data_IF_772214468898
#
_entry.id   IF_772214468898
#
_cell.length_a   1.000
_cell.length_b   1.000
_cell.length_c   1.000
_cell.angle_alpha   90.00
_cell.angle_beta   90.00
_cell.angle_gamma   90.00
#
_symmetry.space_group_name_H-M   'P 1'
#
loop_
_entity.id
_entity.type
_entity.pdbx_description
1 polymer ?
2 non-polymer ?
3 non-polymer ?
4 water ?
#
# COMPACT_ATOMS: atom_id res chain seq x y z
N UNK A 4 20.92 19.68 12.84
CA UNK A 4 20.42 18.27 12.55
C UNK A 4 19.66 18.25 11.21
N UNK A 5 20.20 17.63 10.14
CA UNK A 5 19.62 17.77 8.80
C UNK A 5 18.31 16.97 8.69
N UNK A 6 17.41 17.42 7.81
CA UNK A 6 16.18 16.65 7.54
C UNK A 6 16.52 15.52 6.58
N UNK A 7 15.90 14.34 6.75
CA UNK A 7 16.26 13.24 5.88
C UNK A 7 15.67 13.34 4.47
N UNK A 8 16.36 12.69 3.53
CA UNK A 8 15.95 12.59 2.11
C UNK A 8 15.36 11.19 1.86
N UNK A 9 15.67 10.25 2.77
CA UNK A 9 15.20 8.84 2.70
C UNK A 9 15.01 8.30 4.12
N UNK A 10 13.98 7.48 4.31
CA UNK A 10 13.72 6.76 5.61
C UNK A 10 13.54 5.30 5.26
N UNK A 11 13.66 4.46 6.25
CA UNK A 11 13.28 3.06 6.04
C UNK A 11 12.05 2.76 6.88
N UNK A 12 11.21 1.94 6.25
CA UNK A 12 9.89 1.57 6.80
C UNK A 12 9.83 0.06 6.89
N UNK A 13 9.48 -0.44 8.07
CA UNK A 13 9.15 -1.85 8.31
C UNK A 13 7.63 -2.03 8.21
N UNK A 14 7.21 -3.00 7.44
CA UNK A 14 5.80 -3.44 7.37
C UNK A 14 5.74 -4.87 7.88
N UNK A 15 4.92 -5.14 8.87
CA UNK A 15 4.66 -6.51 9.31
C UNK A 15 3.22 -6.86 9.15
N UNK A 16 2.93 -8.08 8.74
CA UNK A 16 1.58 -8.62 8.77
C UNK A 16 1.61 -10.00 9.42
N UNK A 17 0.74 -10.18 10.39
CA UNK A 17 0.62 -11.49 11.08
C UNK A 17 -0.81 -11.77 11.44
N UNK A 18 -1.33 -12.86 10.93
CA UNK A 18 -2.59 -13.43 11.44
C UNK A 18 -2.22 -14.34 12.60
N UNK A 19 -2.57 -13.91 13.79
CA UNK A 19 -2.14 -14.53 15.06
C UNK A 19 -3.01 -15.73 15.42
N UNK A 20 -4.06 -16.03 14.67
CA UNK A 20 -4.89 -17.23 14.93
C UNK A 20 -5.47 -17.22 16.31
N UNK A 21 -5.75 -16.03 16.85
CA UNK A 21 -6.46 -15.81 18.13
C UNK A 21 -5.66 -16.40 19.31
N UNK A 22 -4.35 -16.54 19.15
CA UNK A 22 -3.46 -17.10 20.20
C UNK A 22 -2.50 -16.02 20.62
N UNK A 23 -2.09 -15.96 21.90
CA UNK A 23 -1.05 -15.02 22.29
C UNK A 23 0.25 -15.37 21.59
N UNK A 24 1.12 -14.38 21.40
CA UNK A 24 2.39 -14.66 20.77
C UNK A 24 3.35 -15.37 21.73
N UNK A 25 4.47 -15.90 21.21
CA UNK A 25 5.50 -16.49 22.04
C UNK A 25 6.28 -15.35 22.70
N UNK A 26 7.17 -15.68 23.63
CA UNK A 26 7.85 -14.64 24.44
C UNK A 26 8.83 -13.84 23.56
N UNK A 27 9.33 -14.42 22.49
CA UNK A 27 10.29 -13.71 21.61
C UNK A 27 9.78 -13.68 20.17
N UNK A 28 9.63 -12.46 19.62
CA UNK A 28 9.17 -12.25 18.21
C UNK A 28 10.15 -11.32 17.50
N UNK A 29 11.36 -11.15 18.02
CA UNK A 29 12.38 -10.25 17.44
C UNK A 29 12.75 -10.61 15.98
N UNK A 30 12.72 -11.90 15.60
CA UNK A 30 13.06 -12.35 14.23
C UNK A 30 12.20 -11.59 13.22
N UNK A 31 10.93 -11.34 13.60
CA UNK A 31 9.99 -10.62 12.71
C UNK A 31 10.56 -9.24 12.36
N UNK A 32 10.88 -8.48 13.38
CA UNK A 32 11.32 -7.07 13.21
C UNK A 32 12.71 -7.01 12.61
N UNK A 33 13.48 -8.08 12.69
CA UNK A 33 14.83 -8.18 12.10
C UNK A 33 14.78 -8.74 10.67
N UNK A 34 13.62 -9.05 10.12
CA UNK A 34 13.52 -9.59 8.75
C UNK A 34 14.40 -10.84 8.61
N UNK A 35 14.26 -11.77 9.56
CA UNK A 35 15.00 -13.06 9.58
C UNK A 35 14.04 -14.22 9.33
N UNK A 36 14.46 -15.16 8.49
CA UNK A 36 13.72 -16.41 8.27
C UNK A 36 13.92 -16.82 6.85
N UNK A 37 12.82 -16.92 6.10
CA UNK A 37 12.84 -17.32 4.67
C UNK A 37 12.57 -16.11 3.80
N UNK A 38 13.01 -16.18 2.54
CA UNK A 38 12.71 -15.18 1.53
C UNK A 38 13.87 -14.25 1.33
N UNK A 39 13.56 -12.98 1.02
CA UNK A 39 14.55 -11.88 0.94
C UNK A 39 14.66 -11.35 2.37
N UNK A 40 15.84 -11.65 3.00
CA UNK A 40 16.07 -11.33 4.41
C UNK A 40 17.13 -10.23 4.54
N UNK A 41 17.14 -9.68 5.72
CA UNK A 41 17.98 -8.51 6.05
C UNK A 41 19.34 -9.00 6.57
N UNK A 42 20.39 -8.28 6.17
CA UNK A 42 21.80 -8.55 6.54
C UNK A 42 22.02 -8.39 8.06
N UNK A 43 22.68 -9.43 8.64
CA UNK A 43 22.98 -9.43 10.09
C UNK A 43 23.64 -8.13 10.54
N UNK A 44 24.40 -7.50 9.67
CA UNK A 44 25.18 -6.30 10.04
C UNK A 44 24.25 -5.11 10.29
N UNK A 45 22.97 -5.21 9.89
CA UNK A 45 21.97 -4.14 10.10
C UNK A 45 21.14 -4.36 11.36
N UNK A 46 21.34 -5.43 12.11
CA UNK A 46 20.37 -5.77 13.16
C UNK A 46 20.16 -4.67 14.18
N UNK A 47 21.19 -3.86 14.48
CA UNK A 47 21.01 -2.82 15.53
C UNK A 47 20.51 -1.50 14.96
N UNK A 48 20.42 -1.42 13.64
CA UNK A 48 20.03 -0.17 12.94
C UNK A 48 18.51 -0.12 12.95
N UNK A 49 17.89 0.83 13.66
CA UNK A 49 16.43 0.87 13.70
C UNK A 49 15.92 1.36 12.34
N UNK A 50 14.77 0.81 11.96
CA UNK A 50 13.94 1.42 10.93
C UNK A 50 13.38 2.71 11.52
N UNK A 51 13.09 3.66 10.64
CA UNK A 51 12.50 4.94 11.04
C UNK A 51 11.07 4.78 11.54
N UNK A 52 10.29 3.97 10.85
CA UNK A 52 8.85 3.75 11.14
C UNK A 52 8.63 2.24 11.07
N UNK A 53 7.93 1.68 12.05
CA UNK A 53 7.45 0.28 12.04
C UNK A 53 5.94 0.31 11.99
N UNK A 54 5.36 -0.39 11.03
CA UNK A 54 3.90 -0.51 10.87
C UNK A 54 3.55 -1.97 11.00
N UNK A 55 2.73 -2.29 12.00
CA UNK A 55 2.48 -3.69 12.43
C UNK A 55 0.99 -3.98 12.27
N UNK A 56 0.62 -4.82 11.29
CA UNK A 56 -0.76 -5.22 11.02
C UNK A 56 -0.93 -6.60 11.60
N UNK A 57 -1.94 -6.78 12.42
CA UNK A 57 -2.37 -8.12 12.85
C UNK A 57 -3.81 -8.38 12.44
N UNK A 58 -4.11 -9.66 12.37
CA UNK A 58 -5.47 -10.20 12.13
C UNK A 58 -5.67 -11.32 13.12
N UNK A 59 -6.90 -11.56 13.51
CA UNK A 59 -7.20 -12.58 14.56
C UNK A 59 -6.35 -12.29 15.80
N UNK A 60 -6.20 -11.02 16.16
CA UNK A 60 -5.36 -10.57 17.29
C UNK A 60 -6.17 -10.64 18.57
N UNK A 61 -5.76 -11.51 19.52
CA UNK A 61 -6.54 -11.69 20.76
C UNK A 61 -6.18 -10.73 21.89
N UNK A 62 -5.17 -9.91 21.66
CA UNK A 62 -4.58 -9.05 22.71
C UNK A 62 -5.34 -7.74 22.78
N UNK A 63 -5.32 -7.11 23.94
CA UNK A 63 -5.74 -5.71 24.06
C UNK A 63 -4.68 -4.84 23.36
N UNK A 64 -5.03 -3.61 23.04
CA UNK A 64 -4.08 -2.66 22.46
C UNK A 64 -2.90 -2.50 23.42
N UNK A 65 -3.19 -2.39 24.72
CA UNK A 65 -2.13 -2.18 25.70
C UNK A 65 -1.17 -3.36 25.68
N UNK A 66 -1.72 -4.56 25.73
CA UNK A 66 -0.92 -5.81 25.79
C UNK A 66 0.01 -5.89 24.58
N UNK A 67 -0.51 -5.61 23.41
CA UNK A 67 0.31 -5.70 22.19
C UNK A 67 1.33 -4.57 22.13
N UNK A 68 0.95 -3.35 22.45
CA UNK A 68 1.91 -2.22 22.46
C UNK A 68 3.11 -2.55 23.37
N UNK A 69 2.82 -3.07 24.57
CA UNK A 69 3.82 -3.57 25.54
C UNK A 69 4.85 -4.43 24.81
N UNK A 70 4.35 -5.50 24.16
CA UNK A 70 5.21 -6.53 23.51
C UNK A 70 5.99 -5.91 22.39
N UNK A 71 5.34 -5.09 21.57
CA UNK A 71 6.03 -4.45 20.43
C UNK A 71 7.14 -3.54 20.93
N UNK A 72 6.83 -2.62 21.81
CA UNK A 72 7.86 -1.65 22.27
C UNK A 72 9.04 -2.36 22.94
N UNK A 73 8.76 -3.37 23.78
CA UNK A 73 9.81 -4.19 24.44
C UNK A 73 10.69 -4.86 23.38
N UNK A 74 10.09 -5.45 22.35
CA UNK A 74 10.80 -6.20 21.29
C UNK A 74 11.72 -5.25 20.49
N UNK A 75 11.26 -4.03 20.21
CA UNK A 75 12.10 -3.04 19.49
C UNK A 75 13.20 -2.54 20.42
N UNK A 76 12.88 -2.30 21.69
CA UNK A 76 13.92 -1.82 22.64
C UNK A 76 15.03 -2.87 22.76
N UNK A 77 14.68 -4.15 22.85
CA UNK A 77 15.66 -5.25 22.98
C UNK A 77 16.56 -5.30 21.73
N UNK A 78 16.00 -5.10 20.54
CA UNK A 78 16.75 -5.14 19.25
C UNK A 78 17.68 -3.92 19.10
N UNK A 79 17.18 -2.73 19.38
CA UNK A 79 17.80 -1.46 18.92
C UNK A 79 18.27 -0.60 20.08
N UNK A 80 17.86 -0.91 21.31
CA UNK A 80 18.06 -0.03 22.50
C UNK A 80 17.38 1.34 22.32
N UNK A 81 16.38 1.42 21.44
CA UNK A 81 15.59 2.67 21.24
C UNK A 81 14.19 2.45 21.79
N UNK A 82 13.68 3.43 22.54
CA UNK A 82 12.28 3.48 23.00
C UNK A 82 11.42 4.18 21.95
N UNK A 83 10.68 3.39 21.19
CA UNK A 83 9.87 3.95 20.08
C UNK A 83 8.66 4.67 20.66
N UNK A 84 8.20 5.67 19.93
CA UNK A 84 6.98 6.44 20.21
C UNK A 84 5.84 5.87 19.42
N UNK A 85 4.69 5.86 20.03
CA UNK A 85 3.47 5.37 19.38
C UNK A 85 2.88 6.50 18.55
N UNK A 86 2.78 6.32 17.25
CA UNK A 86 2.18 7.32 16.33
C UNK A 86 0.68 7.12 16.33
N UNK A 87 0.23 5.89 16.16
CA UNK A 87 -1.21 5.59 16.02
C UNK A 87 -1.44 4.12 16.32
N UNK A 88 -2.64 3.81 16.80
CA UNK A 88 -3.10 2.42 16.93
C UNK A 88 -4.59 2.42 16.63
N UNK A 89 -5.04 1.49 15.82
CA UNK A 89 -6.47 1.41 15.50
C UNK A 89 -6.85 -0.04 15.31
N UNK A 90 -7.95 -0.41 15.92
CA UNK A 90 -8.46 -1.78 15.94
C UNK A 90 -9.90 -1.84 15.46
N UNK A 91 -10.20 -2.75 14.54
CA UNK A 91 -11.59 -3.12 14.17
C UNK A 91 -11.71 -4.60 14.48
N UNK A 92 -12.56 -4.94 15.43
CA UNK A 92 -12.73 -6.34 15.85
C UNK A 92 -11.38 -6.91 16.24
N UNK A 93 -10.82 -7.84 15.48
CA UNK A 93 -9.50 -8.44 15.80
C UNK A 93 -8.49 -8.10 14.72
N UNK A 94 -8.76 -7.06 13.95
CA UNK A 94 -7.84 -6.50 12.93
C UNK A 94 -7.20 -5.22 13.49
N UNK A 95 -5.90 -5.12 13.52
CA UNK A 95 -5.25 -4.01 14.23
C UNK A 95 -4.07 -3.48 13.42
N UNK A 96 -3.84 -2.21 13.52
CA UNK A 96 -2.64 -1.57 12.97
C UNK A 96 -1.98 -0.72 14.06
N UNK A 97 -0.68 -0.89 14.23
CA UNK A 97 0.15 -0.07 15.13
C UNK A 97 1.23 0.61 14.32
N UNK A 98 1.43 1.91 14.53
CA UNK A 98 2.56 2.63 13.89
C UNK A 98 3.44 3.16 15.01
N UNK A 99 4.71 2.77 14.98
CA UNK A 99 5.75 3.23 15.91
C UNK A 99 6.81 3.97 15.11
N UNK A 100 7.40 5.01 15.71
CA UNK A 100 8.47 5.75 15.05
C UNK A 100 9.57 6.10 16.04
N UNK A 101 10.79 6.27 15.53
CA UNK A 101 11.93 6.77 16.35
C UNK A 101 11.47 8.01 17.09
N UNK A 102 11.96 8.27 18.32
CA UNK A 102 11.62 9.50 19.02
C UNK A 102 12.05 10.79 18.29
N UNK A 103 13.12 10.74 17.50
CA UNK A 103 13.62 11.92 16.76
C UNK A 103 12.58 12.36 15.72
N UNK A 104 11.62 11.50 15.35
CA UNK A 104 10.63 11.81 14.29
C UNK A 104 9.37 12.44 14.84
N UNK A 105 9.26 12.61 16.16
CA UNK A 105 7.98 13.02 16.75
C UNK A 105 7.47 14.34 16.18
N UNK A 106 8.37 15.30 15.93
CA UNK A 106 8.03 16.64 15.41
C UNK A 106 8.24 16.71 13.89
N UNK A 107 8.38 15.55 13.24
CA UNK A 107 8.34 15.42 11.76
C UNK A 107 6.98 14.87 11.35
N UNK A 108 6.24 14.27 12.27
CA UNK A 108 4.99 13.52 11.96
C UNK A 108 3.80 14.35 12.34
N UNK A 109 2.86 14.55 11.44
CA UNK A 109 1.68 15.38 11.74
C UNK A 109 0.49 14.84 10.96
N UNK A 110 -0.70 15.41 11.15
CA UNK A 110 -1.91 15.06 10.36
C UNK A 110 -2.16 13.55 10.44
N UNK A 111 -2.14 13.00 11.63
CA UNK A 111 -2.34 11.55 11.82
C UNK A 111 -3.83 11.29 11.67
N UNK A 112 -4.19 10.36 10.78
CA UNK A 112 -5.58 9.88 10.56
C UNK A 112 -5.62 8.38 10.86
N UNK A 113 -6.81 7.91 11.26
CA UNK A 113 -7.10 6.47 11.37
C UNK A 113 -8.50 6.26 10.83
N UNK A 114 -8.74 5.09 10.29
CA UNK A 114 -10.12 4.73 9.89
C UNK A 114 -10.21 3.22 9.74
N UNK A 115 -11.40 2.72 9.57
CA UNK A 115 -11.65 1.31 9.28
C UNK A 115 -12.80 1.21 8.28
N UNK A 116 -12.84 0.09 7.61
CA UNK A 116 -13.95 -0.33 6.74
C UNK A 116 -14.34 -1.73 7.11
N UNK A 117 -15.63 -1.96 7.28
CA UNK A 117 -16.22 -3.28 7.52
C UNK A 117 -16.69 -3.80 6.17
N UNK A 118 -16.25 -4.98 5.73
CA UNK A 118 -16.68 -5.46 4.39
C UNK A 118 -17.89 -6.40 4.53
N UNK A 119 -18.66 -6.59 3.46
CA UNK A 119 -19.75 -7.59 3.45
C UNK A 119 -21.07 -7.04 3.98
N UNK A 120 -22.16 -7.81 3.85
CA UNK A 120 -23.57 -7.41 4.19
C UNK A 120 -24.23 -8.58 4.94
N UNK A 121 -24.76 -8.32 6.14
CA UNK A 121 -25.61 -9.25 6.95
C UNK A 121 -24.79 -10.48 7.39
N UNK A 122 -24.95 -11.63 6.70
CA UNK A 122 -24.10 -12.85 6.80
C UNK A 122 -22.61 -12.46 6.88
N UNK A 123 -22.16 -11.69 5.88
CA UNK A 123 -20.73 -11.45 5.52
C UNK A 123 -20.22 -10.14 6.17
N UNK A 124 -21.04 -9.44 6.98
CA UNK A 124 -20.59 -8.35 7.88
C UNK A 124 -20.41 -8.93 9.29
N UNK A 125 -19.23 -8.77 9.87
CA UNK A 125 -19.04 -9.09 11.29
C UNK A 125 -17.62 -9.49 11.63
N UNK A 126 -16.76 -9.86 10.66
CA UNK A 126 -15.36 -9.96 11.12
C UNK A 126 -14.23 -9.54 10.17
N UNK A 127 -14.53 -9.35 8.88
CA UNK A 127 -13.53 -8.98 7.85
C UNK A 127 -13.60 -7.47 7.60
N UNK A 128 -12.50 -6.90 7.11
CA UNK A 128 -12.43 -5.49 6.79
C UNK A 128 -11.03 -5.01 6.85
N UNK A 129 -10.85 -3.74 7.14
CA UNK A 129 -9.51 -3.14 7.07
C UNK A 129 -9.44 -2.05 8.11
N UNK A 130 -8.24 -1.80 8.56
CA UNK A 130 -7.90 -0.60 9.36
C UNK A 130 -6.79 0.12 8.62
N UNK A 131 -6.68 1.41 8.85
CA UNK A 131 -5.63 2.17 8.20
C UNK A 131 -5.17 3.34 8.99
N UNK A 132 -3.99 3.80 8.67
CA UNK A 132 -3.35 4.98 9.27
C UNK A 132 -2.75 5.82 8.15
N UNK A 133 -2.87 7.13 8.24
CA UNK A 133 -2.07 8.03 7.41
C UNK A 133 -1.47 9.14 8.25
N UNK A 134 -0.42 9.74 7.71
CA UNK A 134 0.19 10.92 8.34
C UNK A 134 1.11 11.56 7.33
N UNK A 135 1.55 12.76 7.67
CA UNK A 135 2.64 13.45 6.98
C UNK A 135 3.93 13.18 7.73
N UNK A 136 4.98 12.88 6.99
CA UNK A 136 6.37 12.84 7.47
C UNK A 136 7.06 13.99 6.74
N UNK A 137 7.28 15.10 7.42
CA UNK A 137 7.76 16.33 6.73
C UNK A 137 6.89 16.57 5.49
N UNK A 138 7.46 16.68 4.30
CA UNK A 138 6.70 17.02 3.10
C UNK A 138 6.06 15.81 2.42
N UNK A 139 6.11 14.62 3.03
CA UNK A 139 5.74 13.36 2.37
C UNK A 139 4.52 12.76 3.05
N UNK A 140 3.51 12.41 2.27
CA UNK A 140 2.30 11.74 2.82
C UNK A 140 2.50 10.23 2.74
N UNK A 141 2.19 9.56 3.84
CA UNK A 141 2.32 8.09 3.99
C UNK A 141 0.97 7.51 4.37
N UNK A 142 0.56 6.46 3.69
CA UNK A 142 -0.67 5.72 4.06
C UNK A 142 -0.37 4.25 4.23
N UNK A 143 -1.13 3.62 5.11
CA UNK A 143 -0.91 2.21 5.52
C UNK A 143 -2.28 1.59 5.72
N UNK A 144 -2.48 0.47 5.05
CA UNK A 144 -3.76 -0.29 5.12
C UNK A 144 -3.45 -1.72 5.52
N UNK A 145 -4.06 -2.18 6.60
CA UNK A 145 -4.06 -3.59 7.03
C UNK A 145 -5.43 -4.16 6.80
N UNK A 146 -5.58 -5.08 5.87
CA UNK A 146 -6.88 -5.70 5.53
C UNK A 146 -6.86 -7.19 5.81
N UNK A 147 -7.96 -7.70 6.32
CA UNK A 147 -8.27 -9.13 6.48
C UNK A 147 -9.44 -9.42 5.55
N UNK A 148 -9.15 -9.94 4.37
CA UNK A 148 -10.18 -10.16 3.34
C UNK A 148 -10.83 -11.53 3.53
N UNK A 149 -11.89 -11.72 2.78
CA UNK A 149 -12.72 -12.92 2.85
C UNK A 149 -11.84 -14.15 2.64
N UNK A 150 -12.10 -15.19 3.42
CA UNK A 150 -11.34 -16.47 3.36
C UNK A 150 -11.97 -17.43 2.34
N UNK A 151 -11.24 -18.47 2.02
CA UNK A 151 -11.77 -19.57 1.20
C UNK A 151 -11.27 -19.56 -0.20
N UNK A 152 -10.76 -20.69 -0.68
CA UNK A 152 -10.20 -20.77 -2.04
C UNK A 152 -11.19 -20.34 -3.12
N UNK A 153 -12.49 -20.52 -2.86
CA UNK A 153 -13.58 -20.34 -3.84
C UNK A 153 -13.95 -18.85 -3.98
N UNK A 154 -13.44 -17.99 -3.10
CA UNK A 154 -13.98 -16.61 -2.93
C UNK A 154 -13.02 -15.51 -3.39
N UNK A 155 -12.27 -15.74 -4.46
CA UNK A 155 -11.33 -14.68 -4.93
C UNK A 155 -12.13 -13.46 -5.38
N UNK A 156 -13.28 -13.64 -6.00
CA UNK A 156 -14.09 -12.49 -6.48
C UNK A 156 -14.55 -11.65 -5.28
N UNK A 157 -14.97 -12.29 -4.20
CA UNK A 157 -15.36 -11.58 -2.95
C UNK A 157 -14.18 -10.81 -2.39
N UNK A 158 -12.98 -11.37 -2.43
CA UNK A 158 -11.77 -10.65 -2.00
C UNK A 158 -11.63 -9.40 -2.86
N UNK A 159 -11.77 -9.55 -4.18
CA UNK A 159 -11.57 -8.39 -5.08
C UNK A 159 -12.61 -7.30 -4.75
N UNK A 160 -13.83 -7.70 -4.43
CA UNK A 160 -14.91 -6.79 -4.02
C UNK A 160 -14.53 -6.12 -2.69
N UNK A 161 -13.96 -6.88 -1.75
CA UNK A 161 -13.55 -6.34 -0.44
C UNK A 161 -12.52 -5.23 -0.71
N UNK A 162 -11.55 -5.52 -1.58
CA UNK A 162 -10.49 -4.55 -1.95
C UNK A 162 -11.15 -3.25 -2.43
N UNK A 163 -12.12 -3.34 -3.33
CA UNK A 163 -12.72 -2.11 -3.90
C UNK A 163 -13.53 -1.35 -2.84
N UNK A 164 -14.22 -2.07 -1.95
CA UNK A 164 -14.92 -1.36 -0.83
C UNK A 164 -13.92 -0.66 0.08
N UNK A 165 -12.80 -1.31 0.39
CA UNK A 165 -11.81 -0.69 1.30
C UNK A 165 -11.23 0.58 0.65
N UNK A 166 -10.84 0.44 -0.62
CA UNK A 166 -10.24 1.49 -1.46
C UNK A 166 -11.18 2.70 -1.49
N UNK A 167 -12.48 2.44 -1.64
CA UNK A 167 -13.51 3.51 -1.78
C UNK A 167 -13.76 4.21 -0.46
N UNK A 168 -13.86 3.44 0.61
CA UNK A 168 -14.53 3.94 1.84
C UNK A 168 -13.57 4.20 2.98
N UNK A 169 -12.28 3.85 2.87
CA UNK A 169 -11.35 4.17 3.94
C UNK A 169 -11.02 5.64 3.82
N UNK A 170 -11.31 6.42 4.85
CA UNK A 170 -11.18 7.89 4.80
C UNK A 170 -9.87 8.30 5.47
N UNK A 171 -8.78 8.23 4.72
CA UNK A 171 -7.45 8.64 5.23
C UNK A 171 -6.96 9.78 4.37
N UNK A 172 -5.93 10.46 4.84
CA UNK A 172 -5.27 11.53 4.08
C UNK A 172 -6.13 12.77 3.98
N UNK A 173 -5.78 13.63 3.04
CA UNK A 173 -6.27 15.02 2.97
C UNK A 173 -7.71 15.03 2.41
N UNK A 174 -8.66 15.33 3.30
CA UNK A 174 -10.08 15.33 2.88
C UNK A 174 -10.34 16.35 1.75
N UNK A 175 -9.48 17.35 1.50
CA UNK A 175 -9.63 18.32 0.39
C UNK A 175 -9.41 17.63 -0.97
N UNK A 176 -8.77 16.46 -0.97
CA UNK A 176 -8.55 15.70 -2.21
C UNK A 176 -9.81 14.90 -2.53
N UNK A 177 -10.96 15.59 -2.63
CA UNK A 177 -12.26 14.89 -2.57
C UNK A 177 -12.45 13.96 -3.76
N UNK A 178 -11.95 14.18 -4.98
CA UNK A 178 -12.18 13.24 -6.08
C UNK A 178 -11.35 11.95 -5.96
N UNK A 179 -10.42 11.93 -5.02
CA UNK A 179 -9.38 10.88 -4.98
C UNK A 179 -9.62 9.91 -3.84
N UNK A 180 -9.49 8.64 -4.15
CA UNK A 180 -9.49 7.58 -3.13
C UNK A 180 -8.07 7.38 -2.59
N UNK A 181 -7.94 6.47 -1.62
CA UNK A 181 -6.60 6.28 -0.99
C UNK A 181 -5.54 5.92 -2.02
N UNK A 182 -5.90 5.32 -3.16
CA UNK A 182 -4.86 4.90 -4.14
C UNK A 182 -4.20 6.11 -4.82
N UNK A 183 -4.66 7.32 -4.56
CA UNK A 183 -4.02 8.54 -5.10
C UNK A 183 -3.64 9.53 -4.01
N UNK A 184 -3.96 9.31 -2.74
CA UNK A 184 -3.81 10.38 -1.73
C UNK A 184 -2.40 10.48 -1.16
N UNK A 185 -1.52 9.49 -1.37
CA UNK A 185 -0.25 9.38 -0.63
C UNK A 185 0.94 9.28 -1.58
N UNK A 186 2.03 9.92 -1.20
CA UNK A 186 3.34 9.73 -1.84
C UNK A 186 3.66 8.23 -1.89
N UNK A 187 3.44 7.54 -0.77
CA UNK A 187 3.70 6.10 -0.59
C UNK A 187 2.51 5.50 0.15
N UNK A 188 1.91 4.51 -0.45
CA UNK A 188 0.81 3.74 0.15
C UNK A 188 1.24 2.28 0.29
N UNK A 189 1.17 1.74 1.48
CA UNK A 189 1.46 0.32 1.76
C UNK A 189 0.18 -0.38 2.13
N UNK A 190 -0.13 -1.47 1.42
CA UNK A 190 -1.34 -2.25 1.67
C UNK A 190 -0.91 -3.68 1.94
N UNK A 191 -1.29 -4.18 3.08
CA UNK A 191 -0.79 -5.47 3.56
C UNK A 191 -1.91 -6.13 4.34
N UNK A 192 -1.70 -7.38 4.72
CA UNK A 192 -2.65 -8.09 5.57
C UNK A 192 -2.75 -9.54 5.21
N UNK A 193 -3.74 -10.19 5.84
CA UNK A 193 -4.21 -11.52 5.44
C UNK A 193 -5.18 -11.30 4.30
N UNK A 194 -4.61 -11.13 3.11
CA UNK A 194 -5.42 -10.93 1.90
C UNK A 194 -6.11 -12.22 1.47
N UNK A 195 -5.68 -13.39 1.95
CA UNK A 195 -6.47 -14.62 1.87
C UNK A 195 -6.58 -15.19 0.46
N UNK A 196 -5.77 -14.73 -0.50
CA UNK A 196 -5.69 -15.36 -1.82
C UNK A 196 -4.93 -16.67 -1.68
N UNK A 197 -5.37 -17.68 -2.44
CA UNK A 197 -4.88 -19.04 -2.30
C UNK A 197 -4.17 -19.52 -3.55
N UNK A 198 -3.47 -20.62 -3.38
CA UNK A 198 -2.84 -21.37 -4.50
C UNK A 198 -3.94 -22.26 -5.05
N UNK A 199 -4.44 -21.94 -6.24
CA UNK A 199 -5.64 -22.58 -6.84
C UNK A 199 -5.20 -23.80 -7.67
N UNK A 200 -4.95 -24.91 -6.97
CA UNK A 200 -4.62 -26.21 -7.58
C UNK A 200 -5.65 -27.20 -7.05
N UNK A 201 -5.82 -28.36 -7.71
CA UNK A 201 -6.80 -29.33 -7.22
C UNK A 201 -6.41 -29.81 -5.81
N UNK A 202 -7.41 -30.09 -4.96
CA UNK A 202 -7.21 -30.43 -3.53
C UNK A 202 -6.49 -31.78 -3.38
N UNK A 203 -6.53 -32.62 -4.42
CA UNK A 203 -5.84 -33.94 -4.44
C UNK A 203 -4.38 -33.78 -4.88
N UNK A 204 -3.95 -32.56 -5.22
CA UNK A 204 -2.52 -32.22 -5.38
C UNK A 204 -1.89 -31.71 -4.06
N UNK A 205 -2.55 -31.81 -2.91
CA UNK A 205 -2.07 -31.25 -1.63
C UNK A 205 -0.68 -31.80 -1.31
N UNK A 206 -0.49 -33.11 -1.42
CA UNK A 206 0.80 -33.71 -1.01
C UNK A 206 1.87 -33.30 -2.02
N UNK A 207 1.51 -33.19 -3.30
CA UNK A 207 2.42 -32.68 -4.35
C UNK A 207 2.85 -31.28 -3.99
N UNK A 208 1.92 -30.44 -3.57
CA UNK A 208 2.27 -29.03 -3.23
C UNK A 208 3.27 -29.01 -2.07
N UNK A 209 3.00 -29.81 -1.05
CA UNK A 209 3.89 -29.92 0.12
C UNK A 209 5.28 -30.34 -0.29
N UNK A 210 5.42 -31.31 -1.20
CA UNK A 210 6.76 -31.78 -1.61
C UNK A 210 7.46 -30.66 -2.43
N UNK A 211 6.72 -29.86 -3.22
CA UNK A 211 7.34 -28.70 -3.91
C UNK A 211 7.85 -27.72 -2.86
N UNK A 212 7.06 -27.44 -1.82
CA UNK A 212 7.51 -26.51 -0.76
C UNK A 212 8.79 -27.02 -0.08
N UNK A 213 8.85 -28.30 0.25
CA UNK A 213 10.05 -28.89 0.90
C UNK A 213 11.28 -28.75 0.00
N UNK A 214 11.11 -28.74 -1.30
CA UNK A 214 12.20 -28.60 -2.29
C UNK A 214 12.50 -27.14 -2.58
N UNK A 215 11.75 -26.23 -1.95
CA UNK A 215 11.87 -24.76 -2.18
C UNK A 215 11.65 -24.44 -3.65
N UNK A 216 10.72 -25.14 -4.29
CA UNK A 216 10.40 -24.97 -5.71
C UNK A 216 9.03 -24.31 -5.73
N UNK A 217 9.02 -23.00 -5.74
CA UNK A 217 7.77 -22.21 -5.59
C UNK A 217 7.18 -21.85 -6.95
N UNK A 218 7.88 -22.02 -8.08
CA UNK A 218 7.46 -21.44 -9.38
C UNK A 218 6.10 -21.99 -9.81
N UNK A 219 5.89 -23.30 -9.74
CA UNK A 219 4.65 -23.94 -10.21
C UNK A 219 3.54 -23.64 -9.20
N UNK A 220 3.89 -23.22 -7.98
CA UNK A 220 2.83 -22.82 -7.02
C UNK A 220 2.47 -21.36 -7.29
N UNK A 221 3.46 -20.46 -7.42
CA UNK A 221 3.17 -19.02 -7.63
C UNK A 221 2.39 -18.79 -8.94
N UNK A 222 2.57 -19.63 -9.96
CA UNK A 222 1.81 -19.46 -11.22
C UNK A 222 0.31 -19.71 -10.98
N UNK A 223 -0.07 -20.27 -9.82
CA UNK A 223 -1.48 -20.54 -9.47
C UNK A 223 -1.93 -19.66 -8.30
N UNK A 224 -1.06 -18.78 -7.82
CA UNK A 224 -1.46 -17.87 -6.72
C UNK A 224 -2.52 -16.90 -7.23
N UNK A 225 -3.66 -16.88 -6.53
CA UNK A 225 -4.79 -16.11 -7.01
C UNK A 225 -4.45 -14.62 -7.00
N UNK A 226 -3.67 -14.12 -6.08
CA UNK A 226 -3.42 -12.67 -6.09
C UNK A 226 -2.58 -12.29 -7.34
N UNK A 227 -1.52 -13.04 -7.62
CA UNK A 227 -0.71 -12.81 -8.84
C UNK A 227 -1.63 -12.92 -10.07
N UNK A 228 -2.45 -13.95 -10.18
CA UNK A 228 -3.21 -14.15 -11.44
C UNK A 228 -4.28 -13.09 -11.53
N UNK A 229 -5.01 -12.78 -10.45
CA UNK A 229 -6.03 -11.71 -10.49
C UNK A 229 -5.38 -10.35 -10.82
N UNK A 230 -4.20 -10.08 -10.27
CA UNK A 230 -3.46 -8.83 -10.58
C UNK A 230 -3.07 -8.82 -12.06
N UNK A 231 -2.62 -9.95 -12.61
CA UNK A 231 -2.18 -9.97 -14.02
C UNK A 231 -3.38 -9.71 -14.93
N UNK A 232 -4.57 -10.16 -14.54
CA UNK A 232 -5.79 -9.92 -15.33
C UNK A 232 -6.48 -8.61 -14.95
N UNK A 233 -5.84 -7.79 -14.12
CA UNK A 233 -6.30 -6.41 -13.81
C UNK A 233 -7.65 -6.51 -13.12
N UNK A 234 -7.80 -7.50 -12.26
CA UNK A 234 -9.06 -7.67 -11.47
C UNK A 234 -8.94 -7.00 -10.11
N UNK A 235 -7.73 -6.67 -9.64
CA UNK A 235 -7.52 -6.24 -8.24
C UNK A 235 -6.13 -5.62 -8.16
N UNK A 236 -5.96 -4.69 -7.24
CA UNK A 236 -4.64 -4.11 -6.95
C UNK A 236 -3.99 -3.56 -8.22
N UNK A 237 -4.77 -2.94 -9.07
CA UNK A 237 -4.21 -2.28 -10.26
C UNK A 237 -3.25 -1.18 -9.82
N UNK A 238 -2.07 -1.19 -10.41
CA UNK A 238 -1.00 -0.17 -10.25
C UNK A 238 -0.30 -0.30 -8.91
N UNK A 239 -0.51 -1.41 -8.20
CA UNK A 239 0.33 -1.75 -7.04
C UNK A 239 1.49 -2.65 -7.43
N UNK A 240 2.54 -2.61 -6.60
CA UNK A 240 3.77 -3.45 -6.74
C UNK A 240 3.78 -4.50 -5.63
N UNK A 241 4.43 -5.63 -5.89
CA UNK A 241 4.78 -6.59 -4.85
C UNK A 241 6.14 -7.12 -5.21
N UNK A 242 6.99 -7.29 -4.20
CA UNK A 242 8.32 -7.91 -4.35
C UNK A 242 8.12 -9.39 -4.72
N UNK A 243 9.09 -9.99 -5.42
CA UNK A 243 9.03 -11.41 -5.72
C UNK A 243 8.98 -12.22 -4.44
N UNK A 244 8.13 -13.24 -4.41
CA UNK A 244 7.99 -14.15 -3.28
C UNK A 244 9.00 -15.28 -3.38
N UNK A 245 9.83 -15.39 -2.35
CA UNK A 245 10.92 -16.41 -2.32
C UNK A 245 10.90 -17.19 -1.01
N UNK A 246 9.79 -17.09 -0.27
CA UNK A 246 9.55 -17.79 1.01
C UNK A 246 8.41 -18.79 0.83
N UNK A 247 8.35 -19.77 1.70
CA UNK A 247 7.29 -20.79 1.62
C UNK A 247 5.93 -20.16 1.91
N UNK A 248 4.85 -20.78 1.40
CA UNK A 248 3.52 -20.41 1.82
C UNK A 248 3.44 -20.24 3.33
N UNK A 249 2.71 -19.21 3.81
CA UNK A 249 2.68 -18.83 5.22
C UNK A 249 1.45 -19.38 5.93
N UNK A 250 0.65 -20.15 5.21
CA UNK A 250 -0.63 -20.70 5.71
C UNK A 250 -0.83 -22.03 5.00
N UNK A 251 -1.44 -23.08 5.60
CA UNK A 251 -1.94 -23.15 6.95
C UNK A 251 -1.08 -24.17 7.70
N UNK A 252 -0.39 -23.74 8.73
CA UNK A 252 0.53 -24.61 9.53
C UNK A 252 -0.21 -25.25 10.70
N UNK A 253 0.24 -26.43 11.11
CA UNK A 253 -0.01 -26.94 12.47
C UNK A 253 0.72 -26.01 13.45
N UNK A 254 0.08 -25.66 14.55
CA UNK A 254 0.71 -24.79 15.56
C UNK A 254 1.84 -25.51 16.29
N UNK A 255 2.80 -24.75 16.80
CA UNK A 255 3.93 -25.14 17.69
C UNK A 255 5.04 -25.84 16.88
N UNK A 256 4.87 -26.01 15.59
CA UNK A 256 5.97 -26.43 14.68
C UNK A 256 5.82 -25.61 13.40
N UNK A 257 6.78 -25.66 12.48
CA UNK A 257 6.50 -25.26 11.07
C UNK A 257 6.74 -26.44 10.15
N UNK A 258 6.73 -27.64 10.71
CA UNK A 258 7.13 -28.84 9.92
C UNK A 258 5.95 -29.38 9.13
N UNK A 259 4.72 -28.93 9.41
CA UNK A 259 3.52 -29.57 8.87
C UNK A 259 2.52 -28.50 8.42
N UNK A 260 2.05 -28.67 7.22
CA UNK A 260 0.90 -27.92 6.69
C UNK A 260 -0.36 -28.70 7.00
N UNK A 261 -1.33 -28.03 7.61
CA UNK A 261 -2.64 -28.62 7.97
C UNK A 261 -3.64 -28.17 6.91
N UNK A 262 -3.86 -28.99 5.90
CA UNK A 262 -4.66 -28.57 4.74
C UNK A 262 -6.02 -29.28 4.62
N UNK A 263 -6.18 -30.40 5.33
CA UNK A 263 -7.37 -31.30 5.18
C UNK A 263 -8.60 -30.52 5.65
N UNK A 264 -9.79 -30.91 5.11
CA UNK A 264 -11.08 -30.31 5.49
C UNK A 264 -11.46 -30.89 6.85
N UNK A 265 -11.96 -30.02 7.71
CA UNK A 265 -12.34 -30.31 9.11
C UNK A 265 -13.67 -29.58 9.40
N UNK A 266 -14.43 -30.07 10.40
CA UNK A 266 -15.60 -29.28 10.85
C UNK A 266 -15.18 -27.84 11.13
N UNK A 267 -14.04 -27.66 11.78
CA UNK A 267 -13.53 -26.33 12.21
C UNK A 267 -13.29 -25.45 10.98
N UNK A 268 -13.05 -26.04 9.81
CA UNK A 268 -12.83 -25.23 8.57
C UNK A 268 -14.10 -25.05 7.76
N UNK A 269 -15.25 -25.50 8.27
CA UNK A 269 -16.44 -25.52 7.45
C UNK A 269 -16.33 -26.53 6.33
N UNK A 270 -15.56 -27.58 6.55
CA UNK A 270 -15.33 -28.64 5.56
C UNK A 270 -14.69 -28.07 4.31
N UNK A 271 -13.83 -27.07 4.50
CA UNK A 271 -12.99 -26.49 3.43
C UNK A 271 -11.59 -27.12 3.55
N UNK A 272 -10.93 -27.26 2.37
CA UNK A 272 -9.48 -27.51 2.31
C UNK A 272 -8.79 -26.17 2.39
N UNK A 273 -7.64 -26.20 3.02
CA UNK A 273 -6.76 -25.01 3.03
C UNK A 273 -5.43 -25.44 2.45
N UNK A 274 -5.34 -25.57 1.14
CA UNK A 274 -4.06 -25.91 0.52
C UNK A 274 -3.05 -24.81 0.88
N UNK A 275 -1.76 -25.14 1.07
CA UNK A 275 -0.74 -24.14 1.37
C UNK A 275 -0.81 -22.96 0.41
N UNK A 276 -0.85 -21.79 1.01
CA UNK A 276 -1.07 -20.53 0.29
C UNK A 276 -0.25 -19.37 0.85
N UNK A 277 -0.02 -18.39 0.01
CA UNK A 277 0.55 -17.09 0.42
C UNK A 277 -0.58 -16.13 0.77
N UNK A 278 -1.23 -16.36 1.90
CA UNK A 278 -2.35 -15.49 2.33
C UNK A 278 -1.85 -14.11 2.74
N UNK A 279 -0.64 -14.01 3.22
CA UNK A 279 -0.13 -12.88 4.01
C UNK A 279 0.84 -12.06 3.18
N UNK A 280 0.50 -10.83 2.83
CA UNK A 280 1.17 -10.14 1.71
C UNK A 280 1.42 -8.68 2.06
N UNK A 281 2.38 -8.08 1.39
CA UNK A 281 2.67 -6.65 1.44
C UNK A 281 2.81 -6.14 0.01
N UNK A 282 1.98 -5.16 -0.34
CA UNK A 282 2.02 -4.46 -1.63
C UNK A 282 2.19 -2.97 -1.38
N UNK A 283 2.61 -2.24 -2.42
CA UNK A 283 2.72 -0.78 -2.26
C UNK A 283 2.42 -0.10 -3.58
N UNK A 284 2.18 1.18 -3.47
CA UNK A 284 2.01 2.06 -4.61
C UNK A 284 2.54 3.42 -4.21
N UNK A 285 3.51 3.91 -4.96
CA UNK A 285 4.12 5.22 -4.72
C UNK A 285 3.86 6.07 -5.96
N UNK A 286 3.85 7.37 -5.76
CA UNK A 286 3.71 8.32 -6.88
C UNK A 286 4.88 8.11 -7.83
N UNK A 287 4.65 8.46 -9.11
CA UNK A 287 5.65 8.24 -10.15
C UNK A 287 6.96 8.95 -9.81
N UNK A 288 8.05 8.24 -10.05
CA UNK A 288 9.45 8.78 -9.95
C UNK A 288 9.75 9.22 -8.54
N UNK A 289 9.13 8.58 -7.54
CA UNK A 289 9.61 8.71 -6.15
C UNK A 289 10.40 7.45 -5.81
N UNK A 290 11.49 7.63 -5.10
CA UNK A 290 12.35 6.49 -4.68
C UNK A 290 11.56 5.59 -3.72
N UNK A 291 11.44 4.33 -4.07
CA UNK A 291 10.90 3.28 -3.16
C UNK A 291 11.55 1.98 -3.57
N UNK A 292 12.25 1.37 -2.63
CA UNK A 292 13.00 0.13 -2.92
C UNK A 292 12.71 -0.87 -1.81
N UNK A 293 12.17 -2.04 -2.17
CA UNK A 293 11.99 -3.13 -1.20
C UNK A 293 13.35 -3.74 -0.83
N UNK A 294 13.68 -3.71 0.46
CA UNK A 294 14.96 -4.22 1.01
C UNK A 294 14.80 -5.65 1.54
N UNK A 295 13.58 -6.06 1.90
CA UNK A 295 13.32 -7.40 2.48
C UNK A 295 11.86 -7.74 2.24
N UNK A 296 11.59 -9.02 2.07
CA UNK A 296 10.23 -9.55 1.92
C UNK A 296 10.31 -11.04 2.20
N UNK A 297 9.79 -11.44 3.34
CA UNK A 297 9.94 -12.84 3.77
C UNK A 297 9.06 -13.23 4.89
N UNK A 298 9.29 -14.41 5.43
CA UNK A 298 8.50 -14.88 6.58
C UNK A 298 9.42 -15.40 7.67
N UNK A 299 8.96 -15.33 8.91
CA UNK A 299 9.72 -15.91 10.03
C UNK A 299 9.50 -17.42 10.04
N UNK A 300 10.51 -18.09 10.59
CA UNK A 300 10.55 -19.56 10.75
C UNK A 300 10.38 -19.97 12.22
N UNK A 301 10.51 -19.07 13.18
CA UNK A 301 10.63 -19.45 14.60
C UNK A 301 9.45 -18.93 15.44
N UNK A 302 8.37 -18.42 14.80
CA UNK A 302 7.20 -17.91 15.54
C UNK A 302 6.04 -18.80 15.13
N UNK A 303 5.56 -19.64 16.04
CA UNK A 303 4.78 -20.87 15.72
C UNK A 303 3.47 -20.94 16.52
N UNK A 304 3.03 -19.85 17.16
CA UNK A 304 1.78 -19.86 17.95
C UNK A 304 0.54 -19.85 17.06
N UNK A 305 0.65 -19.38 15.83
CA UNK A 305 -0.47 -19.24 14.91
C UNK A 305 -0.37 -20.28 13.81
N UNK A 306 -1.46 -20.48 13.12
CA UNK A 306 -1.48 -21.30 11.89
C UNK A 306 -0.98 -20.49 10.69
N UNK A 307 -0.66 -19.21 10.88
CA UNK A 307 0.11 -18.40 9.90
C UNK A 307 1.47 -18.06 10.45
N UNK A 308 2.46 -17.95 9.58
CA UNK A 308 3.73 -17.29 9.94
C UNK A 308 3.66 -15.79 9.64
N UNK A 309 4.27 -14.97 10.52
CA UNK A 309 4.47 -13.55 10.25
C UNK A 309 5.20 -13.34 8.92
N UNK A 310 4.84 -12.26 8.27
CA UNK A 310 5.50 -11.76 7.05
C UNK A 310 6.08 -10.38 7.39
N UNK A 311 7.26 -10.10 6.89
CA UNK A 311 7.95 -8.81 6.98
C UNK A 311 8.26 -8.30 5.59
N UNK A 312 8.25 -6.99 5.46
CA UNK A 312 8.79 -6.30 4.29
C UNK A 312 9.42 -5.00 4.78
N UNK A 313 10.53 -4.63 4.20
CA UNK A 313 11.16 -3.34 4.52
C UNK A 313 11.41 -2.58 3.23
N UNK A 314 11.36 -1.27 3.38
CA UNK A 314 11.47 -0.34 2.24
C UNK A 314 12.36 0.83 2.59
N UNK A 315 13.13 1.28 1.60
CA UNK A 315 13.76 2.63 1.59
C UNK A 315 12.84 3.56 0.80
N UNK A 316 12.31 4.62 1.44
CA UNK A 316 11.30 5.52 0.83
C UNK A 316 11.84 6.93 0.82
N UNK A 317 11.82 7.53 -0.35
CA UNK A 317 12.17 8.95 -0.50
C UNK A 317 11.20 9.81 0.24
N UNK A 318 11.74 10.87 0.88
CA UNK A 318 10.94 11.86 1.62
C UNK A 318 11.52 13.22 1.31
N UNK A 319 10.67 14.21 1.46
CA UNK A 319 11.07 15.61 1.20
C UNK A 319 10.88 16.42 2.49
N UNK A 320 11.54 17.57 2.54
CA UNK A 320 11.51 18.52 3.68
C UNK A 320 10.21 19.32 3.64
N UNK A 321 9.88 20.00 4.75
CA UNK A 321 8.77 20.98 4.82
C UNK A 321 9.27 22.34 4.33
N UNK A 322 9.14 22.62 3.05
CA UNK A 322 9.78 23.76 2.38
C UNK A 322 9.13 25.10 2.77
N UNK A 323 9.97 26.07 3.14
CA UNK A 323 9.61 27.50 3.37
C UNK A 323 10.48 28.36 2.43
N UNK A 324 9.84 29.25 1.68
CA UNK A 324 10.56 30.32 0.95
C UNK A 324 10.13 31.69 1.50
N UNK A 325 10.75 32.75 0.98
CA UNK A 325 10.39 34.16 1.28
C UNK A 325 8.93 34.39 0.86
N UNK A 326 8.50 33.69 -0.20
CA UNK A 326 7.13 33.83 -0.81
C UNK A 326 6.23 32.75 -0.19
N UNK A 327 6.04 31.61 -0.87
CA UNK A 327 5.18 30.53 -0.34
C UNK A 327 5.87 29.76 0.79
N UNK A 328 5.13 29.12 1.72
CA UNK A 328 3.66 29.21 1.81
C UNK A 328 3.01 30.55 2.22
N UNK A 329 1.79 30.79 1.73
CA UNK A 329 0.98 31.97 2.05
C UNK A 329 0.96 33.00 0.96
N UNK A 330 1.60 32.68 -0.16
CA UNK A 330 1.45 33.42 -1.43
C UNK A 330 1.97 32.51 -2.55
N UNK A 331 1.76 32.95 -3.79
CA UNK A 331 2.36 32.31 -5.01
C UNK A 331 3.80 32.83 -5.16
N UNK A 332 4.58 32.16 -6.00
CA UNK A 332 5.95 32.57 -6.40
C UNK A 332 5.90 32.85 -7.90
N UNK A 333 5.82 34.11 -8.29
CA UNK A 333 5.59 34.49 -9.70
C UNK A 333 6.65 33.84 -10.60
N UNK A 334 7.76 33.33 -10.04
CA UNK A 334 8.87 32.79 -10.87
C UNK A 334 8.54 31.35 -11.33
N UNK A 335 7.43 30.78 -10.87
CA UNK A 335 7.05 29.38 -11.16
C UNK A 335 5.76 29.26 -11.96
N UNK A 336 5.67 28.29 -12.86
CA UNK A 336 4.39 28.00 -13.55
C UNK A 336 4.41 26.58 -14.12
N UNK A 337 3.22 26.02 -14.23
CA UNK A 337 3.03 24.70 -14.88
C UNK A 337 2.00 24.88 -15.99
N UNK A 338 2.39 24.58 -17.20
CA UNK A 338 1.50 24.65 -18.37
C UNK A 338 1.30 23.23 -18.90
N UNK A 339 0.03 22.83 -19.04
CA UNK A 339 -0.38 21.59 -19.76
C UNK A 339 -0.83 21.93 -21.19
N UNK A 340 -0.09 21.46 -22.21
CA UNK A 340 -0.24 21.70 -23.67
C UNK A 340 -0.83 20.46 -24.39
N UNK A 341 -1.77 20.66 -25.33
CA UNK A 341 -2.18 19.60 -26.31
C UNK A 341 -2.60 18.36 -25.51
N UNK A 342 -3.31 18.55 -24.41
CA UNK A 342 -3.71 17.40 -23.55
C UNK A 342 -5.03 16.85 -24.03
N UNK A 343 -5.19 15.54 -23.88
CA UNK A 343 -6.51 14.93 -24.10
C UNK A 343 -6.64 13.72 -23.19
N UNK A 344 -7.87 13.53 -22.77
CA UNK A 344 -8.26 12.35 -21.98
C UNK A 344 -8.93 11.39 -22.96
N UNK A 345 -8.63 10.11 -22.86
CA UNK A 345 -9.32 9.04 -23.59
C UNK A 345 -10.15 8.30 -22.55
N UNK A 346 -11.46 8.25 -22.70
CA UNK A 346 -12.30 7.64 -21.63
C UNK A 346 -13.02 6.43 -22.19
N UNK A 347 -13.20 5.44 -21.34
CA UNK A 347 -13.95 4.21 -21.70
C UNK A 347 -15.47 4.40 -21.59
N UNK A 348 -15.93 5.45 -20.96
CA UNK A 348 -17.38 5.75 -20.72
C UNK A 348 -18.17 5.80 -22.04
N UNK A 349 -19.43 5.43 -21.94
CA UNK A 349 -20.40 5.51 -23.06
C UNK A 349 -21.21 6.81 -22.94
N UNK A 350 -21.07 7.52 -21.82
CA UNK A 350 -21.89 8.72 -21.52
C UNK A 350 -21.49 9.85 -22.47
N UNK A 351 -22.44 10.73 -22.81
CA UNK A 351 -22.18 12.00 -23.56
C UNK A 351 -22.63 13.16 -22.67
N UNK A 352 -21.76 13.57 -21.76
CA UNK A 352 -21.74 14.83 -20.99
C UNK A 352 -20.49 15.58 -21.45
N UNK A 353 -20.40 16.86 -21.15
CA UNK A 353 -19.14 17.59 -21.21
C UNK A 353 -18.30 17.21 -19.97
N UNK A 354 -16.99 17.33 -20.11
CA UNK A 354 -16.04 17.07 -19.00
C UNK A 354 -15.14 18.27 -18.78
N UNK A 355 -14.73 18.45 -17.53
CA UNK A 355 -13.71 19.44 -17.12
C UNK A 355 -12.68 18.72 -16.24
N UNK A 356 -11.52 19.35 -16.05
CA UNK A 356 -10.50 18.75 -15.18
C UNK A 356 -10.47 19.49 -13.86
N UNK A 357 -9.98 18.79 -12.83
CA UNK A 357 -9.45 19.45 -11.61
C UNK A 357 -8.01 19.04 -11.40
N UNK A 358 -7.14 20.01 -11.11
CA UNK A 358 -5.73 19.81 -10.75
C UNK A 358 -5.56 20.00 -9.26
N UNK A 359 -5.13 18.97 -8.55
CA UNK A 359 -4.90 19.09 -7.10
C UNK A 359 -3.46 18.81 -6.74
N UNK A 360 -2.88 19.65 -5.92
CA UNK A 360 -1.47 19.41 -5.50
C UNK A 360 -1.18 20.31 -4.32
N UNK A 361 -0.36 19.80 -3.40
CA UNK A 361 0.16 20.56 -2.23
C UNK A 361 1.02 21.74 -2.71
N UNK A 362 1.47 21.73 -3.96
CA UNK A 362 2.28 22.87 -4.51
C UNK A 362 1.36 24.02 -4.96
N UNK A 363 0.03 23.84 -4.89
CA UNK A 363 -0.95 24.92 -5.23
C UNK A 363 -1.65 25.40 -3.97
N UNK A 364 -2.09 26.67 -3.94
CA UNK A 364 -2.81 27.20 -2.73
C UNK A 364 -4.13 26.46 -2.62
N UNK A 365 -4.77 26.15 -3.74
CA UNK A 365 -5.95 25.28 -3.77
C UNK A 365 -6.14 24.73 -5.18
N UNK A 366 -7.05 23.77 -5.29
CA UNK A 366 -7.21 23.03 -6.57
C UNK A 366 -7.72 23.98 -7.63
N UNK A 367 -7.43 23.62 -8.86
CA UNK A 367 -7.77 24.43 -10.04
C UNK A 367 -8.72 23.65 -10.95
N UNK A 368 -9.80 24.31 -11.37
CA UNK A 368 -10.85 23.72 -12.23
C UNK A 368 -10.74 24.30 -13.64
N UNK A 369 -10.53 23.44 -14.64
CA UNK A 369 -10.37 23.85 -16.05
C UNK A 369 -11.75 24.22 -16.62
N UNK A 370 -11.73 24.81 -17.81
CA UNK A 370 -12.91 24.88 -18.71
C UNK A 370 -13.24 23.47 -19.20
N UNK A 371 -14.42 23.31 -19.76
CA UNK A 371 -14.81 22.05 -20.45
C UNK A 371 -13.90 21.78 -21.65
N UNK A 372 -13.61 20.52 -21.85
CA UNK A 372 -12.92 20.02 -23.03
C UNK A 372 -13.88 19.87 -24.20
N UNK A 373 -13.33 19.58 -25.36
CA UNK A 373 -14.12 19.32 -26.59
C UNK A 373 -14.14 17.82 -26.86
N UNK A 374 -15.33 17.24 -26.81
CA UNK A 374 -15.53 15.79 -27.07
C UNK A 374 -15.34 15.47 -28.56
N UNK A 375 -14.58 14.43 -28.87
CA UNK A 375 -14.57 13.81 -30.20
C UNK A 375 -14.70 12.30 -30.03
N UNK A 376 -14.99 11.59 -31.10
CA UNK A 376 -15.02 10.11 -31.19
C UNK A 376 -13.64 9.60 -31.61
N UNK A 377 -13.06 8.65 -30.86
CA UNK A 377 -11.89 7.86 -31.28
C UNK A 377 -12.25 6.86 -32.37
N UNK A 378 -11.26 6.35 -33.11
CA UNK A 378 -11.44 5.49 -34.31
C UNK A 378 -11.93 4.09 -33.89
N UNK A 379 -11.77 3.72 -32.61
CA UNK A 379 -12.08 2.35 -32.11
C UNK A 379 -13.25 2.44 -31.12
N UNK A 380 -14.12 3.45 -31.22
CA UNK A 380 -15.35 3.60 -30.39
C UNK A 380 -15.27 4.67 -29.29
N UNK A 381 -14.06 5.11 -28.90
CA UNK A 381 -13.76 5.78 -27.59
C UNK A 381 -14.27 7.22 -27.55
N UNK A 382 -14.48 7.74 -26.34
CA UNK A 382 -14.60 9.21 -26.15
C UNK A 382 -13.20 9.80 -25.96
N UNK A 383 -12.85 10.81 -26.77
CA UNK A 383 -11.60 11.61 -26.58
C UNK A 383 -12.06 12.99 -26.15
N UNK A 384 -11.58 13.48 -25.02
CA UNK A 384 -11.87 14.85 -24.56
C UNK A 384 -10.63 15.68 -24.78
N UNK A 385 -10.71 16.65 -25.70
CA UNK A 385 -9.53 17.50 -26.06
C UNK A 385 -9.54 18.78 -25.22
N UNK A 386 -8.39 19.19 -24.68
CA UNK A 386 -8.30 20.46 -23.91
C UNK A 386 -7.49 21.54 -24.64
N UNK A 387 -6.80 21.14 -25.69
CA UNK A 387 -6.00 22.04 -26.54
C UNK A 387 -4.93 22.73 -25.72
N UNK A 388 -4.91 24.06 -25.77
CA UNK A 388 -3.96 24.94 -25.02
C UNK A 388 -4.83 25.83 -24.15
N UNK A 389 -6.02 25.33 -23.78
CA UNK A 389 -7.09 26.07 -23.06
C UNK A 389 -6.91 25.89 -21.54
N UNK A 390 -5.99 25.05 -21.07
CA UNK A 390 -5.92 24.67 -19.62
C UNK A 390 -5.33 25.80 -18.78
N UNK A 391 -5.84 26.03 -17.55
CA UNK A 391 -5.39 27.14 -16.73
C UNK A 391 -3.89 26.99 -16.43
N UNK A 392 -3.13 28.08 -16.48
CA UNK A 392 -1.68 28.02 -16.12
C UNK A 392 -1.61 27.87 -14.60
N UNK A 393 -0.90 26.85 -14.07
CA UNK A 393 -0.90 26.58 -12.60
C UNK A 393 0.23 27.37 -11.97
N UNK A 394 -0.10 27.98 -10.83
CA UNK A 394 0.77 28.92 -10.10
C UNK A 394 1.20 28.27 -8.80
N UNK A 395 2.37 27.62 -8.77
CA UNK A 395 2.82 26.99 -7.54
C UNK A 395 3.22 28.03 -6.49
N UNK A 396 3.20 27.59 -5.24
CA UNK A 396 3.44 28.44 -4.06
C UNK A 396 4.94 28.70 -3.90
N UNK A 397 5.77 27.84 -4.46
CA UNK A 397 7.25 27.91 -4.35
C UNK A 397 7.81 27.54 -5.73
N UNK A 398 8.77 28.31 -6.22
CA UNK A 398 9.31 28.20 -7.60
C UNK A 398 10.67 27.49 -7.57
N UNK A 399 11.27 27.35 -6.40
CA UNK A 399 12.60 26.73 -6.24
C UNK A 399 12.53 25.33 -6.85
N UNK A 400 13.41 25.01 -7.81
CA UNK A 400 13.34 23.69 -8.47
C UNK A 400 13.65 22.54 -7.52
N UNK A 401 14.41 22.76 -6.44
CA UNK A 401 14.66 21.69 -5.43
C UNK A 401 13.35 21.28 -4.77
N UNK A 402 12.39 22.18 -4.71
CA UNK A 402 11.03 21.86 -4.21
C UNK A 402 10.17 21.36 -5.37
N UNK A 403 10.04 22.16 -6.43
CA UNK A 403 8.95 21.95 -7.42
C UNK A 403 9.15 20.63 -8.18
N UNK A 404 10.38 20.24 -8.50
CA UNK A 404 10.63 19.04 -9.31
C UNK A 404 10.26 17.78 -8.50
N UNK A 405 10.11 17.89 -7.19
CA UNK A 405 9.74 16.76 -6.30
C UNK A 405 8.23 16.68 -6.13
N UNK A 406 7.44 17.54 -6.74
CA UNK A 406 5.99 17.56 -6.51
C UNK A 406 5.25 16.74 -7.57
N UNK A 407 3.96 16.61 -7.36
CA UNK A 407 3.06 15.81 -8.21
C UNK A 407 1.75 16.55 -8.39
N UNK A 408 1.14 16.38 -9.54
CA UNK A 408 -0.19 16.94 -9.87
C UNK A 408 -1.17 15.78 -10.00
N UNK A 409 -2.18 15.72 -9.12
CA UNK A 409 -3.31 14.81 -9.26
C UNK A 409 -4.31 15.45 -10.22
N UNK A 410 -4.83 14.63 -11.12
CA UNK A 410 -5.83 15.07 -12.14
C UNK A 410 -7.09 14.24 -11.95
N UNK A 411 -8.22 14.93 -11.88
CA UNK A 411 -9.53 14.28 -11.99
C UNK A 411 -10.24 14.86 -13.21
N UNK A 412 -10.85 13.98 -13.96
CA UNK A 412 -11.75 14.40 -15.07
C UNK A 412 -13.19 14.18 -14.58
N UNK A 413 -13.94 15.28 -14.54
CA UNK A 413 -15.31 15.26 -13.96
C UNK A 413 -16.37 15.65 -14.99
N UNK A 414 -17.52 15.03 -14.84
CA UNK A 414 -18.72 15.33 -15.65
C UNK A 414 -19.22 16.74 -15.28
N UNK A 415 -19.48 17.58 -16.27
CA UNK A 415 -20.14 18.88 -16.02
C UNK A 415 -21.55 18.66 -15.46
N UNK A 416 -22.24 17.61 -15.91
CA UNK A 416 -23.67 17.37 -15.58
C UNK A 416 -23.77 16.96 -14.10
N UNK A 417 -22.81 16.18 -13.60
CA UNK A 417 -22.99 15.52 -12.28
C UNK A 417 -21.92 15.91 -11.28
N UNK A 418 -20.82 16.51 -11.74
CA UNK A 418 -19.59 16.82 -10.94
C UNK A 418 -18.95 15.53 -10.37
N UNK A 419 -19.26 14.51 -10.85
CA UNK A 419 -18.65 13.25 -10.37
C UNK A 419 -17.39 12.96 -11.18
N UNK A 420 -16.34 12.40 -10.57
CA UNK A 420 -15.08 12.04 -11.25
C UNK A 420 -15.31 10.76 -12.08
N UNK A 421 -14.88 10.78 -13.32
CA UNK A 421 -14.86 9.61 -14.21
C UNK A 421 -13.46 9.00 -14.25
N UNK A 422 -12.46 9.67 -13.69
CA UNK A 422 -11.11 9.13 -13.72
C UNK A 422 -10.15 10.03 -12.96
N UNK A 423 -9.18 9.40 -12.35
CA UNK A 423 -8.18 10.04 -11.50
C UNK A 423 -6.81 9.51 -11.88
N UNK A 424 -5.84 10.39 -11.89
CA UNK A 424 -4.45 10.03 -12.17
C UNK A 424 -3.48 11.01 -11.58
N UNK A 425 -2.20 10.79 -11.82
CA UNK A 425 -1.14 11.56 -11.16
C UNK A 425 0.01 11.76 -12.14
N UNK A 426 0.50 12.98 -12.20
CA UNK A 426 1.66 13.40 -13.05
C UNK A 426 2.82 13.87 -12.17
N UNK A 427 4.00 13.27 -12.34
CA UNK A 427 5.21 13.73 -11.63
C UNK A 427 5.74 15.01 -12.32
N UNK A 428 6.26 15.92 -11.50
CA UNK A 428 7.02 17.11 -11.96
C UNK A 428 8.53 16.87 -11.98
N UNK A 429 8.96 15.62 -11.81
CA UNK A 429 10.40 15.21 -11.84
C UNK A 429 10.86 15.12 -13.30
N UNK A 430 10.85 16.26 -14.02
CA UNK A 430 11.06 16.28 -15.49
C UNK A 430 12.54 16.20 -15.85
N UNK A 431 12.78 15.79 -17.07
CA UNK A 431 14.11 15.75 -17.69
C UNK A 431 14.62 17.16 -17.95
N UNK A 432 13.75 18.14 -18.03
CA UNK A 432 14.10 19.54 -18.37
C UNK A 432 13.01 20.49 -17.91
N UNK A 433 13.38 21.73 -17.64
CA UNK A 433 12.44 22.82 -17.39
C UNK A 433 12.40 23.72 -18.64
N UNK A 434 11.34 24.51 -18.75
CA UNK A 434 11.13 25.49 -19.84
C UNK A 434 11.10 24.75 -21.19
N UNK A 435 10.70 23.48 -21.21
CA UNK A 435 10.83 22.55 -22.37
C UNK A 435 9.52 21.78 -22.45
N UNK A 436 8.90 21.66 -23.61
CA UNK A 436 7.65 20.85 -23.76
C UNK A 436 8.01 19.38 -23.70
N UNK A 437 7.43 18.64 -22.77
CA UNK A 437 7.80 17.23 -22.58
C UNK A 437 6.54 16.39 -22.50
N UNK A 438 6.57 15.15 -23.00
CA UNK A 438 5.37 14.31 -22.91
C UNK A 438 5.05 13.98 -21.44
N UNK A 439 3.76 13.96 -21.13
CA UNK A 439 3.24 13.44 -19.84
C UNK A 439 2.18 12.39 -20.14
N UNK A 440 1.93 11.55 -19.13
CA UNK A 440 0.96 10.45 -19.29
C UNK A 440 0.60 10.01 -17.87
N UNK A 441 -0.66 9.71 -17.69
CA UNK A 441 -1.12 8.87 -16.56
C UNK A 441 -2.31 8.02 -17.02
N UNK A 442 -2.41 6.78 -16.56
CA UNK A 442 -3.66 6.07 -16.68
C UNK A 442 -4.66 6.78 -15.74
N UNK A 443 -5.93 6.62 -16.04
CA UNK A 443 -7.03 7.17 -15.20
C UNK A 443 -7.81 5.99 -14.65
N UNK A 444 -8.09 6.08 -13.36
CA UNK A 444 -8.90 5.05 -12.69
C UNK A 444 -10.06 5.70 -11.96
N UNK A 445 -11.05 4.90 -11.66
CA UNK A 445 -12.16 5.33 -10.77
C UNK A 445 -12.56 4.10 -9.97
N UNK A 446 -12.65 4.27 -8.65
CA UNK A 446 -12.80 3.11 -7.74
C UNK A 446 -11.70 2.09 -8.00
N UNK A 447 -10.51 2.55 -8.41
CA UNK A 447 -9.32 1.70 -8.55
C UNK A 447 -9.35 0.92 -9.84
N UNK A 448 -10.37 1.06 -10.69
CA UNK A 448 -10.44 0.35 -11.98
C UNK A 448 -10.11 1.29 -13.12
N UNK A 449 -9.49 0.76 -14.15
CA UNK A 449 -9.09 1.60 -15.31
C UNK A 449 -10.31 2.17 -16.03
N UNK A 450 -10.31 3.47 -16.24
CA UNK A 450 -11.42 4.15 -16.92
C UNK A 450 -10.93 4.94 -18.14
N UNK A 451 -9.63 5.03 -18.32
CA UNK A 451 -9.11 5.86 -19.41
C UNK A 451 -7.69 6.24 -19.20
N UNK A 452 -7.28 7.25 -19.93
CA UNK A 452 -5.91 7.78 -19.98
C UNK A 452 -5.93 9.29 -20.13
N UNK A 453 -4.89 9.91 -19.64
CA UNK A 453 -4.64 11.34 -19.88
C UNK A 453 -3.22 11.49 -20.41
N UNK A 454 -3.08 12.23 -21.49
CA UNK A 454 -1.72 12.42 -22.07
C UNK A 454 -1.66 13.78 -22.73
N UNK A 455 -0.43 14.23 -22.93
CA UNK A 455 -0.22 15.54 -23.53
C UNK A 455 1.20 15.94 -23.29
N UNK A 456 1.41 17.24 -23.16
CA UNK A 456 2.77 17.77 -22.88
C UNK A 456 2.66 18.74 -21.72
N UNK A 457 3.78 18.88 -21.03
CA UNK A 457 3.92 19.79 -19.88
C UNK A 457 5.08 20.75 -20.19
N UNK A 458 5.09 21.96 -19.64
CA UNK A 458 6.20 22.96 -19.70
C UNK A 458 6.29 23.53 -18.29
N UNK A 459 7.30 23.25 -17.59
CA UNK A 459 7.50 23.63 -16.18
C UNK A 459 8.52 24.76 -16.11
N UNK A 460 8.11 25.88 -15.50
CA UNK A 460 8.98 27.04 -15.17
C UNK A 460 9.34 26.97 -13.68
N UNK A 461 10.65 26.94 -13.36
CA UNK A 461 11.13 27.07 -11.97
C UNK A 461 11.94 28.35 -11.92
N UNK A 462 12.36 28.76 -10.74
CA UNK A 462 13.29 29.93 -10.57
C UNK A 462 14.68 29.66 -11.18
N UNK A 463 15.00 28.45 -11.61
CA UNK A 463 16.25 28.22 -12.37
C UNK A 463 15.94 27.96 -13.86
#
# INVERSE_FOLDING_TARGET
SMEQPEPDMITIFIGTWNMGNAPPPKKITSWFLSKGQGKTRDDSADYIPHDIYVIGTQEDPLSEKEWLEILKHSLQEITSVTFKTVAIHTLWNIRIVVLAKPEHENRISHICTDNVKTGIANTLGNKGAVGVSFMFNGTSLGFVNSHLTSGSEKKLRRNQNYMNILRFLALGDKKLSPFNITHRFTHLFWFGDLNYRVDLPTWEAETIIQKIKQQQYADLLSHDQLLTERREQKVFLHFEEEEITFAPTYRFERLTRDKYAYTKQKATGMKYNLPSWCDRVLWKSYPLVHVVCQSYGSTSDIMTSDHSPVFATFEAGVTSQFVSKNGPGTVDSQGQIEFLRCYATLKTKSQTKFYLEFHSSCLESFVKSQEGENEEGSEGELVVKFGETLPKLKPIISDPEYLLDQHILISIKSSDSDESYGEGCIALRLEATETQLPIYTPLTHHGELTGHFQGEIKLQTSQ
#
